data_IF_024745090839
#
_entry.id   IF_024745090839
#
_cell.length_a   1.000
_cell.length_b   1.000
_cell.length_c   1.000
_cell.angle_alpha   90.00
_cell.angle_beta   90.00
_cell.angle_gamma   90.00
#
_symmetry.space_group_name_H-M   'P 1'
#
loop_
_entity.id
_entity.type
_entity.pdbx_description
1 polymer ?
#
# COMPACT_ATOMS: atom_id res chain seq x y z
N UNK A 1 -9.23 7.47 11.56
CA UNK A 1 -8.52 6.54 11.97
C UNK A 1 -7.48 5.74 11.74
N UNK A 2 -6.58 6.05 11.54
CA UNK A 2 -5.02 5.49 10.88
C UNK A 2 -4.33 4.74 12.01
N UNK A 3 -5.21 3.97 12.53
CA UNK A 3 -4.27 2.44 12.77
C UNK A 3 -3.27 1.88 12.56
N UNK A 4 -2.97 2.05 11.35
CA UNK A 4 -1.55 1.16 10.77
C UNK A 4 -0.23 2.38 10.87
N UNK A 5 -0.46 3.42 11.49
CA UNK A 5 0.68 4.46 10.72
C UNK A 5 1.85 4.50 12.69
N UNK A 6 3.16 4.26 12.00
CA UNK A 6 3.93 3.98 13.28
C UNK A 6 3.97 5.81 13.96
N UNK A 7 3.84 5.71 14.97
CA UNK A 7 4.43 6.97 15.84
C UNK A 7 5.31 7.51 15.25
N UNK A 8 4.66 8.93 15.26
CA UNK A 8 5.81 9.83 14.74
C UNK A 8 6.01 10.39 13.32
N UNK A 9 5.37 9.60 12.54
CA UNK A 9 5.01 9.75 11.07
C UNK A 9 3.91 10.73 10.98
N UNK A 10 3.77 11.47 9.41
CA UNK A 10 2.28 11.69 9.41
C UNK A 10 1.32 11.04 8.94
N UNK A 11 0.07 11.38 9.42
CA UNK A 11 -1.25 10.36 9.31
C UNK A 11 -1.36 10.56 7.21
N UNK A 12 -1.09 11.56 6.95
CA UNK A 12 -1.04 11.68 5.88
C UNK A 12 -0.11 10.77 4.59
N UNK A 13 1.17 10.82 5.20
CA UNK A 13 2.24 9.42 4.35
C UNK A 13 1.43 8.08 4.65
N UNK A 14 0.64 7.52 5.28
CA UNK A 14 -0.07 6.29 5.72
C UNK A 14 -1.15 6.47 4.80
N UNK A 15 -1.97 7.70 4.69
CA UNK A 15 -2.91 7.83 4.16
C UNK A 15 -3.45 7.39 2.19
N UNK A 16 -1.79 8.10 1.76
CA UNK A 16 -1.00 8.31 0.43
C UNK A 16 -0.61 7.21 0.08
N UNK A 17 -0.19 5.93 1.00
CA UNK A 17 0.42 4.74 1.18
C UNK A 17 -1.21 3.81 0.35
N UNK A 18 -2.00 3.84 1.59
CA UNK A 18 -2.67 2.67 1.73
C UNK A 18 -4.23 3.18 0.45
N UNK A 19 -3.43 4.53 -0.13
CA UNK A 19 -4.40 4.66 -1.17
C UNK A 19 -3.58 4.40 -2.89
N UNK A 20 -2.45 4.28 -2.67
CA UNK A 20 -1.23 4.01 -3.54
C UNK A 20 -1.73 2.37 -3.77
N UNK A 21 -1.26 1.77 -2.79
CA UNK A 21 -1.56 0.22 -2.70
C UNK A 21 -3.02 -0.70 -2.67
N UNK A 22 -3.70 0.47 -2.39
CA UNK A 22 -5.53 0.15 -3.13
C UNK A 22 -6.15 -0.01 -4.23
N UNK A 23 -5.05 0.95 -4.58
CA UNK A 23 -5.69 1.24 -6.09
C UNK A 23 -4.29 0.98 -7.07
N UNK A 24 -3.93 -0.49 -6.84
CA UNK A 24 -2.94 -1.59 -7.29
C UNK A 24 -3.39 -1.00 -8.68
N UNK A 25 -4.33 -1.68 -9.26
CA UNK A 25 -5.10 -1.74 -10.84
C UNK A 25 -4.54 -0.61 -11.34
N UNK A 26 -4.72 0.81 -10.87
CA UNK A 26 -4.67 1.92 -11.40
C UNK A 26 -3.81 2.36 -11.50
N UNK A 27 -2.65 2.07 -10.22
CA UNK A 27 -1.43 2.62 -10.27
C UNK A 27 -0.09 1.85 -10.51
N UNK A 28 -0.77 0.76 -10.79
CA UNK A 28 0.57 -0.29 -10.94
C UNK A 28 0.90 -1.05 -12.06
N UNK A 29 1.29 -1.32 -13.27
CA UNK A 29 1.31 -1.58 -13.84
C UNK A 29 2.56 -3.07 -14.11
N UNK A 30 2.25 -4.23 -14.33
CA UNK A 30 3.07 -5.30 -13.74
C UNK A 30 4.19 -5.01 -13.04
N UNK A 31 3.50 -4.79 -11.96
CA UNK A 31 4.31 -4.68 -10.38
C UNK A 31 4.80 -3.72 -10.53
N UNK A 32 5.15 -2.70 -11.58
CA UNK A 32 5.82 -1.20 -11.06
C UNK A 32 4.57 0.12 -11.54
N UNK A 33 5.15 0.96 -10.77
CA UNK A 33 4.48 2.42 -10.58
C UNK A 33 4.15 3.34 -12.37
N UNK A 34 3.26 3.09 -12.84
CA UNK A 34 2.90 4.34 -13.73
C UNK A 34 2.88 5.52 -13.32
N UNK A 35 2.97 5.97 -14.74
CA UNK A 35 3.12 7.97 -14.69
C UNK A 35 1.77 8.32 -13.62
N UNK A 36 0.63 7.72 -13.04
CA UNK A 36 -0.14 7.85 -12.32
C UNK A 36 0.08 7.63 -10.89
N UNK A 37 0.70 6.39 -10.82
CA UNK A 37 1.31 5.97 -9.14
C UNK A 37 2.44 6.52 -8.46
N UNK A 38 3.62 6.81 -9.91
CA UNK A 38 4.72 7.70 -9.80
C UNK A 38 3.91 9.22 -8.99
N UNK A 39 3.45 10.06 -9.84
CA UNK A 39 2.81 11.35 -9.30
C UNK A 39 2.40 11.12 -7.91
N UNK A 40 1.61 10.24 -7.47
CA UNK A 40 1.22 9.70 -6.13
C UNK A 40 2.37 9.28 -5.27
N UNK A 41 3.35 8.65 -5.60
CA UNK A 41 4.14 8.49 -5.08
C UNK A 41 5.00 9.94 -4.20
N UNK A 42 5.15 10.70 -5.32
CA UNK A 42 6.33 11.86 -5.13
C UNK A 42 5.55 13.13 -4.10
N UNK A 43 3.77 12.56 -3.84
CA UNK A 43 3.46 13.40 -2.66
C UNK A 43 4.04 12.42 -1.72
N UNK A 44 3.80 11.35 -0.95
CA UNK A 44 4.22 10.83 -0.31
C UNK A 44 5.70 10.52 0.23
N UNK A 45 6.60 10.74 -1.02
CA UNK A 45 8.22 10.85 -0.65
C UNK A 45 8.40 12.13 -0.39
N UNK A 46 7.49 13.23 -1.02
CA UNK A 46 7.92 14.68 -0.34
C UNK A 46 7.58 14.59 1.51
N UNK A 47 5.87 13.88 1.91
CA UNK A 47 5.95 13.69 3.31
C UNK A 47 6.96 13.01 4.06
N UNK A 48 7.30 11.72 3.67
CA UNK A 48 8.47 10.93 4.74
C UNK A 48 9.70 11.79 4.54
N UNK A 49 9.76 12.43 3.89
CA UNK A 49 11.57 13.17 3.80
C UNK A 49 11.62 14.71 4.81
N UNK A 50 9.99 15.09 4.60
CA UNK A 50 10.14 16.23 5.54
C UNK A 50 9.94 15.46 7.09
N UNK A 51 9.08 14.29 6.81
CA UNK A 51 9.07 13.97 8.69
C UNK A 51 10.40 13.47 8.71
N UNK A 52 10.96 12.12 8.08
CA UNK A 52 12.46 11.66 8.21
C UNK A 52 13.15 11.52 7.27
N UNK A 53 14.13 12.34 7.04
CA UNK A 53 15.26 12.38 6.28
C UNK A 53 16.15 11.39 6.23
N UNK A 54 15.95 10.39 6.71
CA UNK A 54 17.02 9.04 7.27
C UNK A 54 16.33 8.24 5.97
N UNK A 55 15.08 8.50 5.42
CA UNK A 55 14.50 7.65 4.61
C UNK A 55 15.11 7.98 2.79
N UNK A 56 16.02 9.21 2.80
CA UNK A 56 16.08 9.36 1.47
C UNK A 56 16.66 8.53 0.42
N UNK A 57 17.35 7.87 1.25
CA UNK A 57 18.10 6.38 0.67
C UNK A 57 17.12 5.45 0.10
N UNK A 58 16.04 5.01 0.76
CA UNK A 58 14.62 3.90 -0.03
C UNK A 58 13.85 4.73 -0.63
N UNK A 59 13.55 6.13 -0.47
CA UNK A 59 13.07 6.77 -1.39
C UNK A 59 13.52 6.87 -2.85
N UNK A 60 14.70 7.31 -2.90
CA UNK A 60 15.89 7.36 -3.93
C UNK A 60 15.96 5.92 -4.81
N UNK A 61 15.43 4.83 -3.78
CA UNK A 61 15.73 3.37 -4.51
C UNK A 61 14.23 2.65 -4.99
N UNK A 62 13.07 3.59 -4.58
CA UNK A 62 11.88 3.45 -5.57
C UNK A 62 11.79 4.34 -6.68
N UNK A 63 12.60 5.57 -6.27
CA UNK A 63 12.27 6.41 -7.91
C UNK A 63 13.13 5.96 -9.22
N UNK A 64 13.82 5.43 -8.78
CA UNK A 64 15.10 5.15 -9.52
C UNK A 64 14.59 3.14 -10.18
N UNK A 65 13.68 2.56 -9.45
CA UNK A 65 13.21 1.49 -9.56
C UNK A 65 11.96 1.11 -8.82
N UNK A 66 11.06 1.87 -9.48
CA UNK A 66 9.41 1.72 -8.86
C UNK A 66 8.84 0.94 -8.70
N UNK A 67 9.08 -0.19 -8.27
CA UNK A 67 8.01 -1.89 -7.79
C UNK A 67 7.66 -2.09 -6.96
N UNK A 68 6.63 -2.64 -6.75
CA UNK A 68 5.84 -2.95 -5.64
C UNK A 68 6.47 -3.52 -4.33
N UNK A 69 7.69 -4.54 -4.42
CA UNK A 69 8.92 -4.69 -3.68
C UNK A 69 9.24 -3.33 -2.71
N UNK A 70 9.97 -2.48 -3.79
CA UNK A 70 10.71 -1.07 -3.51
C UNK A 70 9.61 -0.60 -2.61
N UNK A 71 8.55 -0.57 -3.27
CA UNK A 71 7.88 0.10 -2.75
C UNK A 71 6.67 -0.36 -1.18
N UNK A 72 6.96 -1.34 -1.19
CA UNK A 72 6.44 -2.36 0.08
C UNK A 72 7.87 -2.23 1.60
N UNK A 73 8.79 -2.47 0.49
CA UNK A 73 10.32 -1.88 1.73
C UNK A 73 10.68 -0.39 1.96
N UNK A 74 9.50 0.10 1.97
CA UNK A 74 9.43 1.53 2.40
C UNK A 74 8.68 1.42 3.11
N UNK A 75 7.53 1.00 2.93
CA UNK A 75 6.16 0.71 3.78
C UNK A 75 6.72 0.46 5.07
N UNK A 76 7.70 -0.48 5.55
CA UNK A 76 8.09 -1.22 6.68
C UNK A 76 8.43 -0.30 7.50
N UNK A 77 9.47 0.74 6.98
CA UNK A 77 9.61 2.07 7.90
C UNK A 77 8.60 2.67 8.82
N UNK A 78 7.24 3.31 8.07
CA UNK A 78 6.50 3.73 8.58
C UNK A 78 4.53 3.07 8.45
N UNK A 79 4.78 2.11 8.21
CA UNK A 79 3.45 1.44 8.46
C UNK A 79 3.68 0.12 8.66
N UNK A 80 2.58 0.11 9.78
CA UNK A 80 2.31 -0.83 10.96
C UNK A 80 1.63 -2.45 10.64
N UNK A 81 0.95 -2.43 9.89
CA UNK A 81 -0.17 -3.30 8.93
C UNK A 81 0.71 -3.72 8.06
N UNK A 82 -0.20 -5.06 7.59
CA UNK A 82 0.34 -6.11 5.88
C UNK A 82 0.31 -4.90 5.34
N UNK A 83 0.87 -4.18 4.41
CA UNK A 83 1.17 -3.45 3.40
C UNK A 83 0.28 -4.25 2.04
N UNK A 84 1.43 -5.29 2.11
CA UNK A 84 1.50 -6.59 0.96
C UNK A 84 0.12 -6.73 0.73
N UNK A 85 -0.55 -7.06 1.55
CA UNK A 85 -1.79 -7.58 1.73
C UNK A 85 -3.46 -6.51 1.43
N UNK A 86 -2.75 -5.40 1.16
CA UNK A 86 -3.28 -4.40 0.78
C UNK A 86 -3.56 -4.51 -0.72
N UNK A 87 -1.87 -4.67 -1.56
CA UNK A 87 -1.72 -4.86 -2.78
C UNK A 87 -2.36 -5.82 -3.40
N UNK A 88 -2.22 -7.02 -2.86
CA UNK A 88 -2.72 -8.50 -2.78
C UNK A 88 -4.08 -8.38 -3.16
N UNK A 89 -4.94 -7.87 -2.50
CA UNK A 89 -6.42 -8.04 -1.98
C UNK A 89 -6.88 -6.41 -3.08
N UNK A 90 -6.36 -5.91 -3.59
CA UNK A 90 -6.46 -4.55 -4.56
C UNK A 90 -5.83 -5.24 -5.88
N UNK A 91 -5.20 -6.34 -6.43
CA UNK A 91 -4.53 -6.90 -7.39
C UNK A 91 -5.84 -8.20 -7.79
N UNK A 92 -7.06 -8.42 -6.98
CA UNK A 92 -7.37 -9.82 -7.00
C UNK A 92 -6.94 -10.83 -6.58
N UNK A 93 -5.49 -11.15 -5.97
CA UNK A 93 -4.85 -12.00 -5.67
C UNK A 93 -5.07 -12.99 -4.50
N UNK A 94 -6.29 -12.16 -4.10
CA UNK A 94 -6.73 -12.79 -2.54
C UNK A 94 -7.98 -12.53 -2.97
N UNK A 95 -8.85 -13.87 -2.86
CA UNK A 95 -9.58 -13.62 -2.54
C UNK A 95 -10.30 -13.25 -0.54
N UNK A 96 -11.01 -12.61 -0.45
CA UNK A 96 -11.62 -13.08 1.11
C UNK A 96 -12.02 -14.60 0.99
N UNK A 97 -11.84 -15.00 2.28
CA UNK A 97 -12.55 -16.52 2.23
C UNK A 97 -13.33 -16.56 2.93
N UNK A 98 -14.12 -16.73 1.73
CA UNK A 98 -15.73 -16.46 1.97
C UNK A 98 -15.81 -17.68 2.74
N UNK A 99 -15.82 -18.02 3.93
CA UNK A 99 -16.13 -19.13 5.07
C UNK A 99 -17.48 -19.49 4.60
N UNK A 100 -17.66 -21.06 3.39
CA UNK A 100 -18.94 -21.23 3.60
C UNK A 100 -19.68 -22.28 4.75
N UNK A 101 -20.30 -21.58 5.48
CA UNK A 101 -20.82 -21.90 6.60
C UNK A 101 -21.86 -22.90 5.64
N UNK A 102 -21.60 -24.41 5.28
CA UNK A 102 -23.10 -25.02 5.56
C UNK A 102 -23.73 -25.17 6.37
N UNK A 103 -24.45 -24.30 6.72
CA UNK A 103 -26.02 -24.06 7.55
C UNK A 103 -26.85 -25.47 6.50
N UNK A 104 -27.23 -26.16 6.98
CA UNK A 104 -28.62 -26.93 6.56
C UNK A 104 -29.80 -26.26 6.27
N UNK A 105 -29.73 -25.54 5.19
CA UNK A 105 -30.97 -24.87 4.57
C UNK A 105 -30.70 -23.37 3.90
N UNK A 106 -30.43 -23.61 2.12
CA UNK A 106 -30.66 -22.44 1.34
C UNK A 106 -29.74 -21.50 1.49
N UNK A 107 -29.25 -21.18 0.33
CA UNK A 107 -28.01 -20.21 -0.66
C UNK A 107 -28.58 -18.60 -0.02
N UNK A 108 -28.54 -17.81 0.75
CA UNK A 108 -28.67 -15.91 1.05
C UNK A 108 -27.43 -15.67 0.94
N UNK A 109 -27.06 -14.83 0.15
CA UNK A 109 -26.14 -14.01 0.02
C UNK A 109 -26.23 -12.50 0.80
N UNK A 110 -25.40 -12.09 1.43
CA UNK A 110 -24.96 -11.06 2.68
C UNK A 110 -23.94 -10.71 2.50
#
# INVERSE_FOLDING_TARGET
MTRCCRQGYPAEACLLLEALLRGYPSYFHREELNSDGRRLFERLARVLQEANPGLRRLVHRVRRSPTLENVLRLAEEFYTCNARLLAEEAAGLRQPILYRIRGPGGDQYY
#
